data_IF_983888614991
#
_entry.id   IF_983888614991
#
_cell.length_a   1.000
_cell.length_b   1.000
_cell.length_c   1.000
_cell.angle_alpha   90.00
_cell.angle_beta   90.00
_cell.angle_gamma   90.00
#
_symmetry.space_group_name_H-M   'P 1'
#
loop_
_entity.id
_entity.type
_entity.pdbx_description
1 polymer ?
#
# COMPACT_ATOMS: atom_id res chain seq x y z
N UNK A 1 10.54 -14.83 -9.64
CA UNK A 1 9.93 -15.43 -9.04
C UNK A 1 9.52 -16.72 -8.05
N UNK A 2 10.61 -17.55 -7.67
CA UNK A 2 10.71 -18.66 -7.09
C UNK A 2 11.04 -18.06 -5.71
N UNK A 3 12.05 -17.27 -5.53
CA UNK A 3 12.50 -16.70 -3.62
C UNK A 3 10.78 -16.40 -3.17
N UNK A 4 10.24 -15.68 -3.83
CA UNK A 4 8.52 -15.17 -3.20
C UNK A 4 7.76 -16.32 -3.42
N UNK A 5 7.94 -17.39 -4.05
CA UNK A 5 6.84 -18.98 -3.42
C UNK A 5 7.75 -19.64 -2.55
N UNK A 6 8.88 -19.40 -2.62
CA UNK A 6 9.12 -20.39 -0.92
C UNK A 6 9.45 -19.65 -0.08
N UNK A 7 9.28 -17.71 0.17
CA UNK A 7 9.09 -17.25 1.61
C UNK A 7 7.17 -17.21 1.97
N UNK A 8 6.77 -17.89 0.83
CA UNK A 8 5.09 -18.17 1.21
C UNK A 8 4.82 -19.20 1.37
N UNK A 9 5.89 -20.51 1.03
CA UNK A 9 5.63 -21.22 1.56
C UNK A 9 6.54 -21.74 3.20
N UNK A 10 7.37 -21.30 3.33
CA UNK A 10 8.01 -21.50 4.61
C UNK A 10 6.80 -20.16 5.52
N UNK A 11 6.38 -19.39 5.36
CA UNK A 11 5.33 -18.65 6.02
C UNK A 11 4.34 -19.36 6.46
N UNK A 12 3.62 -20.36 5.58
CA UNK A 12 2.81 -20.99 5.79
C UNK A 12 2.70 -21.99 7.05
N UNK A 13 4.09 -22.90 6.71
CA UNK A 13 4.63 -23.73 7.07
C UNK A 13 4.85 -22.97 9.07
N UNK A 14 5.49 -22.36 8.75
CA UNK A 14 5.57 -21.44 10.71
C UNK A 14 3.96 -21.27 10.96
N UNK A 15 3.25 -20.45 10.49
CA UNK A 15 1.87 -20.44 10.82
C UNK A 15 1.19 -22.13 11.39
N UNK A 16 1.54 -22.84 10.94
CA UNK A 16 0.91 -24.51 11.03
C UNK A 16 1.48 -24.61 12.67
N UNK A 17 3.10 -24.92 12.17
CA UNK A 17 3.87 -25.14 13.62
C UNK A 17 3.15 -23.86 14.96
N UNK A 18 3.25 -22.99 14.65
CA UNK A 18 2.72 -21.93 15.76
C UNK A 18 1.42 -21.82 15.92
N UNK A 19 0.33 -22.52 15.29
CA UNK A 19 -0.83 -23.35 15.85
C UNK A 19 -0.95 -24.52 16.71
N UNK A 20 0.23 -25.07 16.25
CA UNK A 20 0.17 -26.87 17.23
C UNK A 20 1.26 -26.27 18.05
N UNK A 21 1.65 -25.28 18.45
CA UNK A 21 2.45 -24.90 19.74
C UNK A 21 1.38 -24.11 20.84
N UNK A 22 0.60 -23.39 19.98
CA UNK A 22 -0.35 -22.65 21.03
C UNK A 22 -1.09 -24.00 21.31
N UNK A 23 -1.98 -24.77 20.67
CA UNK A 23 -3.00 -25.69 20.71
C UNK A 23 -1.97 -26.69 21.99
N UNK A 24 -0.92 -27.32 21.98
CA UNK A 24 -0.02 -27.89 23.43
C UNK A 24 -0.09 -27.37 24.19
N UNK A 25 0.36 -25.94 24.20
CA UNK A 25 0.16 -24.98 25.57
C UNK A 25 -1.41 -24.67 25.83
N UNK A 26 -2.02 -24.69 25.14
CA UNK A 26 -3.45 -24.59 25.75
C UNK A 26 -4.09 -26.17 26.04
N UNK A 27 -3.36 -27.26 26.22
CA UNK A 27 -3.50 -28.08 26.71
C UNK A 27 -3.04 -28.43 27.78
N UNK A 28 -1.50 -28.05 28.05
CA UNK A 28 -0.93 -27.77 29.65
C UNK A 28 -1.47 -27.39 30.85
N UNK A 29 -0.97 -27.62 31.98
CA UNK A 29 -1.68 -26.99 33.55
C UNK A 29 -0.84 -26.20 33.51
N UNK A 30 -0.35 -24.50 33.03
CA UNK A 30 0.47 -23.93 33.23
C UNK A 30 0.23 -22.78 33.54
N UNK A 31 0.44 -22.27 34.69
CA UNK A 31 0.33 -20.52 35.16
C UNK A 31 0.77 -19.86 33.79
N UNK A 32 -0.14 -18.48 33.84
CA UNK A 32 0.04 -18.11 32.91
C UNK A 32 0.10 -18.02 31.48
N UNK A 33 -1.38 -19.42 31.09
CA UNK A 33 -0.90 -19.86 29.65
C UNK A 33 -1.51 -18.80 28.94
N UNK A 34 -2.82 -18.05 29.48
CA UNK A 34 -3.38 -17.08 28.65
C UNK A 34 -2.46 -15.68 28.36
N UNK A 35 -1.52 -15.36 29.00
CA UNK A 35 -0.18 -14.38 28.68
C UNK A 35 0.26 -14.87 27.39
N UNK A 36 1.20 -16.58 27.54
CA UNK A 36 1.91 -16.83 26.85
C UNK A 36 1.57 -17.21 25.32
N UNK A 37 0.54 -17.39 25.00
CA UNK A 37 -0.69 -17.90 24.20
C UNK A 37 -0.56 -16.18 23.04
N UNK A 38 -1.07 -15.66 24.01
CA UNK A 38 -1.66 -13.83 23.43
C UNK A 38 0.60 -13.33 23.07
N UNK A 39 1.65 -13.62 23.64
CA UNK A 39 2.69 -13.18 23.14
C UNK A 39 2.98 -13.88 22.17
N UNK A 40 2.75 -15.27 22.00
CA UNK A 40 2.71 -15.89 20.99
C UNK A 40 2.23 -15.78 19.24
N UNK A 41 1.29 -14.98 19.17
CA UNK A 41 0.02 -14.46 18.59
C UNK A 41 0.56 -12.78 18.21
N UNK A 42 1.47 -12.29 19.21
CA UNK A 42 1.94 -11.05 18.47
C UNK A 42 2.77 -10.88 17.85
N UNK A 43 3.06 -11.69 16.52
CA UNK A 43 3.89 -11.34 15.22
C UNK A 43 2.78 -10.42 14.83
N UNK A 44 3.04 -8.87 15.05
CA UNK A 44 1.97 -7.89 14.31
C UNK A 44 3.23 -7.83 13.24
N UNK A 45 2.92 -7.91 11.71
CA UNK A 45 3.78 -7.14 10.85
C UNK A 45 4.22 -6.00 10.71
N UNK A 46 5.57 -5.89 11.04
CA UNK A 46 5.74 -4.03 11.30
C UNK A 46 5.02 -3.61 10.18
N UNK A 47 4.25 -2.46 10.74
CA UNK A 47 3.51 -1.28 9.97
C UNK A 47 3.65 -0.36 8.97
N UNK A 48 3.83 -1.83 8.04
CA UNK A 48 4.19 -0.55 6.16
C UNK A 48 4.11 0.91 6.30
N UNK A 49 5.44 1.07 6.15
CA UNK A 49 4.61 2.80 5.66
C UNK A 49 3.81 3.11 4.51
N UNK A 50 3.01 3.51 5.08
CA UNK A 50 2.06 4.51 4.12
C UNK A 50 2.66 5.58 3.27
N UNK A 51 2.78 5.42 1.89
CA UNK A 51 3.32 5.89 1.32
C UNK A 51 2.72 7.81 0.95
N UNK A 52 3.29 8.72 1.13
CA UNK A 52 2.98 9.56 1.34
C UNK A 52 1.04 10.15 0.28
N UNK A 53 0.18 10.29 0.85
CA UNK A 53 -0.75 10.87 -0.39
C UNK A 53 -0.89 12.59 -0.27
N UNK A 54 -1.24 12.35 -1.44
CA UNK A 54 -1.21 13.84 -2.10
C UNK A 54 -2.29 14.27 -1.73
N UNK A 55 -1.99 16.15 -1.01
CA UNK A 55 -3.09 16.48 -0.84
C UNK A 55 -4.75 16.46 -1.27
N UNK A 56 -5.43 16.39 -1.07
CA UNK A 56 -7.00 16.89 -1.88
C UNK A 56 -6.99 17.51 -2.78
N UNK A 57 -6.35 18.91 -2.36
CA UNK A 57 -6.44 20.18 -3.60
C UNK A 57 -5.19 19.68 -4.38
N UNK A 58 -4.51 19.02 -4.29
CA UNK A 58 -3.05 18.54 -5.57
C UNK A 58 -3.78 17.72 -6.18
N UNK A 59 -4.93 16.73 -5.82
CA UNK A 59 -5.37 16.18 -6.80
C UNK A 59 -6.19 16.07 -7.86
N UNK A 60 -6.59 15.10 -8.88
CA UNK A 60 -6.91 15.45 -10.25
C UNK A 60 -8.86 15.72 -9.64
N UNK A 61 -9.62 16.36 -10.02
CA UNK A 61 -11.02 16.48 -9.81
C UNK A 61 -11.94 15.63 -11.26
N UNK A 62 -11.41 15.08 -11.76
CA UNK A 62 -12.17 14.20 -12.63
C UNK A 62 -12.11 12.15 -11.72
N UNK A 63 -13.45 11.95 -12.02
CA UNK A 63 -13.64 10.54 -11.54
C UNK A 63 -12.85 9.41 -12.67
N UNK A 64 -12.81 8.47 -12.14
CA UNK A 64 -11.78 7.30 -12.58
C UNK A 64 -12.99 6.31 -13.09
N UNK A 65 -12.66 5.61 -14.35
CA UNK A 65 -13.72 4.86 -14.90
C UNK A 65 -14.48 4.27 -13.56
N UNK A 66 -14.20 3.74 -12.95
CA UNK A 66 -14.66 3.05 -11.50
C UNK A 66 -16.05 3.87 -10.90
N UNK A 67 -15.52 4.83 -11.19
CA UNK A 67 -17.03 6.25 -10.61
C UNK A 67 -16.05 6.52 -8.43
N UNK A 68 -15.13 6.68 -9.23
CA UNK A 68 -14.42 7.18 -7.63
C UNK A 68 -13.32 8.12 -7.65
N UNK A 69 -13.24 9.29 -6.80
CA UNK A 69 -12.27 10.76 -7.22
C UNK A 69 -11.37 9.66 -7.83
N UNK A 70 -10.44 10.56 -8.59
CA UNK A 70 -8.98 10.47 -9.31
C UNK A 70 -7.89 11.00 -7.68
N UNK A 71 -7.37 10.20 -7.29
CA UNK A 71 -6.28 10.12 -6.25
C UNK A 71 -4.69 10.87 -6.36
N UNK A 72 -4.58 10.82 -7.74
CA UNK A 72 -3.32 10.84 -8.76
C UNK A 72 -3.39 12.46 -8.66
N UNK A 73 -2.02 13.01 -8.85
CA UNK A 73 -1.65 14.64 -8.82
C UNK A 73 -2.29 14.85 -9.88
N UNK A 74 -2.72 16.04 -9.51
CA UNK A 74 -3.17 17.22 -11.03
C UNK A 74 -1.93 17.74 -11.14
N UNK A 75 -1.84 17.46 -12.59
CA UNK A 75 -0.67 18.21 -14.03
C UNK A 75 -0.92 19.46 -14.13
N UNK A 76 -2.06 20.16 -15.18
CA UNK A 76 -2.58 20.64 -15.15
C UNK A 76 -4.20 21.24 -15.43
N UNK A 77 -4.50 22.13 -15.02
CA UNK A 77 -5.91 22.88 -14.55
C UNK A 77 -6.79 21.78 -13.97
N UNK A 78 -6.14 21.55 -12.73
CA UNK A 78 -6.50 20.67 -11.57
C UNK A 78 -6.87 19.16 -12.37
N UNK A 79 -6.35 18.93 -13.31
CA UNK A 79 -6.59 17.29 -14.15
C UNK A 79 -5.25 16.67 -14.21
N UNK A 80 -4.91 15.60 -13.80
CA UNK A 80 -4.13 14.45 -14.02
C UNK A 80 -3.63 14.03 -15.10
N UNK A 81 -2.52 13.53 -16.11
CA UNK A 81 -1.90 13.52 -17.04
C UNK A 81 -3.14 12.33 -17.87
N UNK A 82 -3.55 11.45 -17.07
CA UNK A 82 -4.58 10.47 -17.92
C UNK A 82 -5.91 10.75 -18.32
N UNK A 83 -6.49 11.69 -17.76
CA UNK A 83 -7.62 12.84 -17.65
C UNK A 83 -7.72 13.99 -18.52
N UNK A 84 -6.27 14.13 -19.21
CA UNK A 84 -6.06 15.55 -19.73
C UNK A 84 -6.26 15.13 -21.41
N UNK A 85 -7.26 15.60 -22.56
CA UNK A 85 -7.25 15.63 -23.66
C UNK A 85 -5.76 15.66 -24.72
N UNK A 86 -6.12 15.50 -25.70
CA UNK A 86 -5.03 15.52 -26.83
C UNK A 86 -4.56 17.45 -26.71
N UNK A 87 -5.51 18.64 -26.52
CA UNK A 87 -5.16 19.96 -26.67
C UNK A 87 -4.61 19.97 -25.50
N UNK A 88 -4.66 19.19 -24.21
CA UNK A 88 -4.45 19.81 -22.72
C UNK A 88 -3.21 19.47 -22.90
N UNK A 89 -2.83 18.06 -23.11
CA UNK A 89 -1.27 17.72 -23.13
C UNK A 89 -0.44 18.59 -23.96
N UNK A 90 -0.92 19.16 -24.98
CA UNK A 90 -0.27 19.74 -25.91
C UNK A 90 0.55 20.97 -25.17
N UNK A 91 -0.55 21.75 -24.79
CA UNK A 91 -0.52 23.09 -23.90
C UNK A 91 0.51 22.31 -22.90
N UNK A 92 0.21 22.05 -22.18
CA UNK A 92 1.18 21.34 -20.73
C UNK A 92 2.54 21.08 -21.03
N UNK A 93 2.74 20.76 -22.20
CA UNK A 93 4.36 20.35 -22.71
C UNK A 93 4.68 21.13 -23.08
N UNK A 94 4.02 22.50 -23.81
CA UNK A 94 4.79 23.91 -23.92
C UNK A 94 5.11 24.81 -22.90
N UNK A 95 3.90 24.45 -22.04
CA UNK A 95 4.32 25.24 -20.49
C UNK A 95 5.77 24.77 -20.10
N UNK A 96 5.66 23.62 -19.71
CA UNK A 96 6.88 22.61 -19.17
C UNK A 96 8.55 22.98 -19.93
N UNK A 97 8.02 22.89 -21.38
CA UNK A 97 9.12 23.62 -22.20
C UNK A 97 9.94 24.86 -22.00
N UNK A 98 8.76 26.02 -21.79
CA UNK A 98 8.91 27.42 -21.40
C UNK A 98 9.65 27.27 -20.37
N UNK A 99 9.89 26.85 -19.34
CA UNK A 99 9.62 26.51 -18.02
C UNK A 99 11.55 26.19 -17.62
N UNK A 100 11.42 25.59 -18.68
CA UNK A 100 13.18 24.67 -18.59
C UNK A 100 13.93 25.69 -19.10
N UNK A 101 13.33 26.76 -19.89
CA UNK A 101 14.46 27.95 -20.90
C UNK A 101 15.00 28.55 -19.96
N UNK A 102 14.09 28.94 -18.81
CA UNK A 102 14.36 30.12 -17.99
C UNK A 102 15.10 30.02 -17.13
N UNK A 103 15.51 28.90 -16.61
CA UNK A 103 16.44 28.41 -15.23
C UNK A 103 18.07 28.05 -16.47
#
# INVERSE_FOLDING_TARGET
MANKQAEKLITAIKKDYLKEIIKKIEELDIDKKDYIVEKLKEEKPKKKRNAPKIPLNKQCTKETASKGKCTVAACYNHICWAHMNKTQRNEYRLLKSVDIKTI
#
